data_IF_146286520828
#
_entry.id   IF_146286520828
#
_cell.length_a   1.000
_cell.length_b   1.000
_cell.length_c   1.000
_cell.angle_alpha   90.00
_cell.angle_beta   90.00
_cell.angle_gamma   90.00
#
_symmetry.space_group_name_H-M   'P 1'
#
loop_
_entity.id
_entity.type
_entity.pdbx_description
1 polymer ?
#
# COMPACT_ATOMS: atom_id res chain seq x y z
N UNK A 1 -7.33 -17.66 -6.16
CA UNK A 1 -8.47 -17.46 -7.05
C UNK A 1 -8.30 -17.79 -8.76
N UNK A 2 -8.39 -19.04 -9.11
CA UNK A 2 -7.76 -19.33 -10.35
C UNK A 2 -8.88 -18.61 -11.65
N UNK A 3 -8.00 -17.77 -12.22
CA UNK A 3 -8.90 -17.03 -13.23
C UNK A 3 -9.30 -18.25 -14.71
N UNK A 4 -10.67 -18.28 -14.62
CA UNK A 4 -11.11 -19.31 -15.39
C UNK A 4 -10.60 -18.80 -16.80
N UNK A 5 -10.75 -19.21 -17.85
CA UNK A 5 -10.31 -18.66 -19.20
C UNK A 5 -11.61 -18.21 -19.50
N UNK A 6 -11.66 -16.90 -19.79
CA UNK A 6 -13.13 -16.39 -20.08
C UNK A 6 -13.66 -16.71 -21.63
N UNK A 7 -12.72 -17.62 -22.65
CA UNK A 7 -13.27 -18.15 -23.57
C UNK A 7 -14.30 -19.70 -23.44
N UNK A 8 -14.29 -19.54 -22.07
CA UNK A 8 -15.54 -20.62 -21.22
C UNK A 8 -16.21 -20.12 -20.44
N UNK A 9 -17.01 -19.13 -20.79
CA UNK A 9 -17.87 -18.77 -19.47
C UNK A 9 -18.84 -19.58 -19.38
N UNK A 10 -19.58 -20.77 -19.71
CA UNK A 10 -19.85 -21.92 -19.67
C UNK A 10 -19.74 -23.20 -18.73
N UNK A 11 -19.58 -23.83 -18.31
CA UNK A 11 -19.12 -24.69 -17.50
C UNK A 11 -19.20 -25.92 -18.00
N UNK A 12 -18.51 -26.86 -18.03
CA UNK A 12 -18.43 -28.24 -19.11
C UNK A 12 -19.01 -29.42 -18.10
N UNK A 13 -19.94 -30.08 -18.96
CA UNK A 13 -20.63 -31.12 -18.37
C UNK A 13 -21.67 -31.81 -19.52
N UNK A 14 -22.02 -32.67 -19.10
CA UNK A 14 -22.91 -33.34 -19.84
C UNK A 14 -24.29 -33.27 -19.94
N UNK A 15 -24.59 -32.57 -18.54
CA UNK A 15 -26.38 -32.19 -18.08
C UNK A 15 -27.06 -30.81 -19.14
N UNK A 16 -25.78 -30.05 -19.62
CA UNK A 16 -26.10 -28.97 -20.34
C UNK A 16 -26.46 -29.67 -21.87
N UNK A 17 -25.91 -30.09 -22.49
CA UNK A 17 -26.67 -31.23 -23.87
C UNK A 17 -28.22 -32.22 -23.22
N UNK A 18 -28.18 -32.53 -22.43
CA UNK A 18 -29.38 -32.88 -21.73
C UNK A 18 -30.24 -32.02 -21.68
N UNK A 19 -30.17 -30.57 -21.06
CA UNK A 19 -31.02 -29.61 -20.94
C UNK A 19 -31.26 -28.86 -22.40
N UNK A 20 -30.06 -28.83 -23.24
CA UNK A 20 -30.52 -28.37 -24.43
C UNK A 20 -31.42 -29.15 -25.26
N UNK A 21 -31.59 -30.62 -25.07
CA UNK A 21 -32.01 -31.55 -25.91
C UNK A 21 -33.81 -31.61 -25.46
N UNK A 22 -33.95 -31.09 -23.88
CA UNK A 22 -34.61 -30.96 -23.11
C UNK A 22 -35.78 -29.30 -24.00
N UNK A 23 -34.98 -28.77 -24.10
CA UNK A 23 -35.30 -26.98 -24.88
C UNK A 23 -35.81 -27.68 -25.79
N UNK A 24 -35.26 -28.29 -26.72
CA UNK A 24 -35.68 -28.92 -28.38
C UNK A 24 -36.66 -29.07 -28.30
N UNK A 25 -37.05 -30.74 -27.38
CA UNK A 25 -37.73 -31.31 -27.70
C UNK A 25 -39.51 -30.43 -27.02
N UNK A 26 -39.07 -29.55 -26.16
CA UNK A 26 -40.36 -28.45 -26.03
C UNK A 26 -40.72 -27.39 -26.67
N UNK A 27 -39.50 -27.19 -27.52
CA UNK A 27 -39.93 -26.23 -28.68
C UNK A 27 -40.23 -27.23 -29.93
N UNK A 28 -39.85 -28.51 -30.22
CA UNK A 28 -41.38 -29.50 -31.07
C UNK A 28 -42.53 -29.66 -29.98
N UNK A 29 -42.80 -29.80 -28.90
CA UNK A 29 -44.22 -29.92 -28.48
C UNK A 29 -44.85 -29.05 -28.87
N UNK A 30 -44.20 -27.48 -28.52
CA UNK A 30 -44.91 -26.66 -28.69
C UNK A 30 -45.35 -25.84 -30.12
N UNK A 31 -44.60 -26.30 -31.17
CA UNK A 31 -44.70 -26.42 -33.01
C UNK A 31 -46.26 -26.85 -32.88
N UNK A 32 -45.64 -28.39 -31.97
CA UNK A 32 -47.08 -29.49 -32.83
C UNK A 32 -48.44 -29.29 -31.76
N UNK A 33 -48.54 -28.56 -30.72
CA UNK A 33 -49.42 -27.56 -30.28
C UNK A 33 -50.48 -26.29 -30.54
N UNK A 34 -49.15 -25.94 -31.85
CA UNK A 34 -49.83 -24.72 -32.25
C UNK A 34 -50.13 -24.95 -33.92
N UNK A 35 -49.77 -26.30 -34.40
CA UNK A 35 -50.17 -26.75 -36.06
C UNK A 35 -51.32 -26.34 -36.22
N UNK A 36 -52.19 -26.59 -35.64
CA UNK A 36 -53.19 -25.85 -36.13
C UNK A 36 -53.97 -24.61 -36.45
N UNK A 37 -53.21 -23.74 -35.66
CA UNK A 37 -52.96 -22.19 -35.74
C UNK A 37 -51.85 -21.92 -37.31
N UNK A 38 -51.04 -22.61 -37.01
CA UNK A 38 -49.87 -21.77 -37.84
C UNK A 38 -49.53 -22.81 -39.28
N UNK A 39 -50.36 -23.71 -39.45
CA UNK A 39 -50.51 -24.53 -40.49
C UNK A 39 -49.02 -24.68 -40.80
N UNK A 40 -48.25 -24.22 -42.01
CA UNK A 40 -46.98 -24.84 -42.49
C UNK A 40 -46.27 -23.53 -42.47
N UNK A 41 -46.93 -22.66 -41.56
CA UNK A 41 -45.75 -21.44 -41.01
C UNK A 41 -44.85 -21.34 -40.80
N UNK A 42 -43.79 -20.93 -41.08
CA UNK A 42 -42.45 -20.54 -40.65
C UNK A 42 -42.00 -21.77 -39.20
N UNK A 43 -41.95 -22.47 -40.14
CA UNK A 43 -41.45 -24.10 -38.89
C UNK A 43 -40.44 -23.84 -38.38
N UNK A 44 -39.00 -23.14 -38.90
CA UNK A 44 -38.20 -23.01 -37.93
C UNK A 44 -37.93 -21.85 -37.56
N UNK A 45 -38.48 -21.07 -36.71
CA UNK A 45 -38.83 -20.11 -35.45
C UNK A 45 -38.65 -20.51 -34.31
N UNK A 46 -39.66 -21.85 -34.37
CA UNK A 46 -39.70 -21.86 -32.63
C UNK A 46 -38.13 -22.87 -32.16
N UNK A 47 -37.56 -23.31 -33.16
CA UNK A 47 -36.53 -24.08 -33.58
C UNK A 47 -35.38 -22.41 -32.83
N UNK A 48 -35.15 -21.85 -33.71
CA UNK A 48 -34.65 -21.02 -33.92
C UNK A 48 -34.41 -20.38 -32.27
N UNK A 49 -35.59 -20.12 -31.86
CA UNK A 49 -35.20 -19.62 -29.98
C UNK A 49 -35.08 -20.65 -29.30
N UNK A 50 -35.09 -21.58 -29.74
CA UNK A 50 -35.10 -23.04 -28.77
C UNK A 50 -33.06 -22.85 -29.32
N UNK A 51 -32.46 -22.79 -30.02
CA UNK A 51 -31.13 -22.38 -29.51
C UNK A 51 -30.77 -21.30 -29.03
N UNK A 52 -31.39 -20.43 -29.39
CA UNK A 52 -30.84 -18.92 -28.66
C UNK A 52 -31.24 -19.09 -27.33
N UNK A 53 -32.38 -19.81 -26.88
CA UNK A 53 -32.31 -20.21 -25.22
C UNK A 53 -31.00 -21.09 -24.72
N UNK A 54 -30.81 -21.73 -25.61
CA UNK A 54 -29.64 -22.51 -25.16
C UNK A 54 -28.44 -21.81 -25.40
N UNK A 55 -27.84 -21.33 -26.35
CA UNK A 55 -26.93 -20.29 -26.39
C UNK A 55 -26.76 -20.01 -25.09
N UNK A 56 -28.01 -19.33 -24.81
CA UNK A 56 -27.67 -18.09 -23.63
C UNK A 56 -27.63 -18.68 -22.20
N UNK A 57 -28.21 -20.20 -22.03
CA UNK A 57 -27.92 -20.64 -20.91
C UNK A 57 -26.66 -21.57 -20.85
N UNK A 58 -26.20 -22.34 -21.83
CA UNK A 58 -25.47 -23.14 -21.74
C UNK A 58 -24.21 -23.04 -22.36
N UNK A 59 -24.30 -22.15 -23.88
CA UNK A 59 -23.48 -21.49 -24.56
C UNK A 59 -23.02 -22.53 -25.81
N UNK A 60 -21.95 -21.75 -26.85
CA UNK A 60 -21.94 -22.17 -27.81
C UNK A 60 -22.03 -23.95 -28.61
N UNK A 61 -21.27 -24.47 -27.88
CA UNK A 61 -21.66 -26.36 -27.95
C UNK A 61 -22.71 -26.74 -27.98
N UNK A 62 -23.62 -26.62 -26.99
CA UNK A 62 -25.08 -27.00 -26.96
C UNK A 62 -25.86 -26.04 -27.90
N UNK A 63 -25.75 -25.08 -28.28
CA UNK A 63 -26.25 -24.55 -29.25
C UNK A 63 -26.39 -24.96 -30.48
N UNK A 64 -24.70 -25.38 -30.89
CA UNK A 64 -24.28 -25.91 -32.57
C UNK A 64 -25.13 -27.33 -31.99
N UNK A 65 -25.33 -28.19 -31.10
CA UNK A 65 -25.86 -29.54 -31.00
C UNK A 65 -27.46 -28.96 -31.94
N UNK A 66 -28.22 -28.19 -30.97
CA UNK A 66 -29.30 -28.14 -30.58
C UNK A 66 -30.08 -27.76 -32.57
N UNK A 67 -29.22 -26.81 -32.79
CA UNK A 67 -29.14 -26.54 -34.56
C UNK A 67 -29.33 -27.61 -35.27
N UNK A 68 -28.36 -28.53 -35.16
CA UNK A 68 -28.02 -29.31 -35.73
C UNK A 68 -28.82 -30.43 -35.73
N UNK A 69 -29.63 -30.94 -34.64
CA UNK A 69 -30.80 -31.65 -34.30
C UNK A 69 -32.22 -31.13 -35.02
N UNK A 70 -32.18 -29.66 -34.35
CA UNK A 70 -33.43 -29.29 -34.96
C UNK A 70 -33.37 -29.06 -36.36
N UNK A 71 -32.80 -29.32 -37.40
CA UNK A 71 -33.09 -28.94 -39.10
C UNK A 71 -33.75 -30.31 -39.41
N UNK A 72 -33.33 -31.70 -39.03
CA UNK A 72 -33.82 -32.82 -39.68
C UNK A 72 -34.87 -32.96 -38.81
N UNK A 73 -35.37 -32.31 -37.34
CA UNK A 73 -36.70 -32.06 -36.66
C UNK A 73 -37.75 -31.57 -37.29
N UNK A 74 -37.30 -30.30 -37.79
CA UNK A 74 -38.25 -29.01 -38.58
C UNK A 74 -38.83 -29.70 -39.56
N UNK A 75 -37.71 -30.09 -40.50
CA UNK A 75 -38.03 -30.58 -42.08
C UNK A 75 -38.77 -31.70 -42.09
N UNK A 76 -38.38 -32.72 -41.41
CA UNK A 76 -38.91 -33.86 -41.50
C UNK A 76 -41.00 -34.00 -40.85
N UNK A 77 -40.92 -33.21 -40.18
CA UNK A 77 -42.63 -33.06 -39.17
C UNK A 77 -43.09 -32.26 -39.47
N UNK A 78 -42.84 -30.97 -40.29
CA UNK A 78 -43.69 -29.32 -40.18
C UNK A 78 -43.15 -28.91 -41.53
N UNK A 79 -42.53 -29.75 -42.53
CA UNK A 79 -42.27 -29.26 -43.89
C UNK A 79 -43.00 -30.52 -44.89
N UNK A 80 -43.95 -29.94 -45.81
CA UNK A 80 -44.42 -30.72 -46.53
C UNK A 80 -43.38 -31.18 -48.22
N UNK A 81 -43.34 -32.11 -48.25
CA UNK A 81 -44.28 -33.81 -48.33
C UNK A 81 -43.48 -34.12 -46.50
N UNK A 82 -44.87 -34.17 -45.78
CA UNK A 82 -44.23 -35.15 -44.50
C UNK A 82 -43.81 -36.27 -44.46
N UNK A 83 -42.70 -36.54 -43.88
CA UNK A 83 -42.34 -37.63 -43.81
C UNK A 83 -42.03 -38.60 -44.61
N UNK A 84 -41.79 -37.40 -45.59
CA UNK A 84 -40.81 -37.79 -46.95
C UNK A 84 -39.15 -37.55 -47.14
N UNK A 85 -38.11 -37.80 -47.68
CA UNK A 85 -37.13 -37.35 -47.40
C UNK A 85 -36.32 -37.71 -49.16
N UNK A 86 -37.32 -38.50 -49.76
CA UNK A 86 -36.97 -38.63 -50.60
C UNK A 86 -37.13 -37.36 -52.15
N UNK A 87 -37.38 -36.39 -51.91
CA UNK A 87 -37.42 -35.44 -52.69
C UNK A 87 -37.56 -33.96 -51.65
N UNK A 88 -36.27 -32.98 -52.58
CA UNK A 88 -36.38 -31.91 -51.76
C UNK A 88 -36.90 -30.84 -52.46
N UNK A 89 -37.83 -30.17 -52.20
CA UNK A 89 -38.55 -29.37 -52.51
C UNK A 89 -37.72 -27.91 -52.72
N UNK A 90 -38.11 -26.64 -53.07
CA UNK A 90 -37.61 -25.15 -53.41
C UNK A 90 -38.06 -24.64 -51.63
N UNK A 91 -39.41 -25.06 -51.36
CA UNK A 91 -39.58 -24.90 -50.04
C UNK A 91 -38.61 -25.12 -48.71
N UNK A 92 -38.10 -26.50 -48.77
CA UNK A 92 -37.29 -26.96 -48.12
C UNK A 92 -35.84 -26.39 -47.98
N UNK A 93 -35.50 -25.91 -49.50
CA UNK A 93 -34.59 -25.31 -49.48
C UNK A 93 -34.60 -23.40 -48.65
N UNK A 94 -35.41 -22.81 -49.19
CA UNK A 94 -35.84 -21.72 -48.15
C UNK A 94 -36.13 -21.78 -46.93
N UNK A 95 -36.69 -22.77 -46.47
CA UNK A 95 -36.79 -23.09 -44.72
C UNK A 95 -35.45 -22.88 -44.23
N UNK A 96 -34.47 -24.07 -44.42
CA UNK A 96 -33.53 -24.40 -43.92
C UNK A 96 -32.17 -22.92 -44.58
N UNK A 97 -32.82 -22.26 -45.67
CA UNK A 97 -31.28 -21.46 -45.69
C UNK A 97 -32.12 -20.18 -44.95
N UNK A 98 -33.22 -19.61 -44.48
CA UNK A 98 -33.79 -18.49 -43.64
C UNK A 98 -33.53 -19.20 -42.22
N UNK A 99 -33.63 -20.37 -41.74
CA UNK A 99 -32.46 -20.73 -40.63
C UNK A 99 -31.54 -20.40 -40.62
N UNK A 100 -30.60 -21.14 -41.31
CA UNK A 100 -28.91 -20.83 -41.56
C UNK A 100 -28.26 -19.49 -41.62
N UNK A 101 -29.14 -18.68 -42.27
CA UNK A 101 -29.16 -17.50 -42.66
C UNK A 101 -29.24 -16.46 -40.58
N UNK A 102 -30.30 -16.79 -40.17
CA UNK A 102 -30.90 -15.79 -39.14
C UNK A 102 -30.22 -16.55 -37.41
N UNK A 103 -30.18 -17.84 -37.51
CA UNK A 103 -29.71 -18.06 -36.28
C UNK A 103 -28.38 -18.63 -35.95
N UNK A 104 -27.26 -19.17 -37.25
CA UNK A 104 -26.12 -18.91 -36.61
C UNK A 104 -25.37 -17.01 -36.18
N UNK A 105 -26.36 -16.21 -36.91
CA UNK A 105 -25.70 -14.73 -36.39
C UNK A 105 -26.39 -14.46 -35.14
N UNK A 106 -27.43 -14.83 -34.61
CA UNK A 106 -28.11 -14.78 -33.99
C UNK A 106 -26.98 -15.53 -32.09
N UNK A 107 -26.39 -16.59 -32.54
CA UNK A 107 -25.84 -17.08 -32.09
C UNK A 107 -24.37 -16.92 -31.62
N UNK A 108 -23.65 -16.11 -32.72
CA UNK A 108 -22.50 -15.32 -32.76
C UNK A 108 -22.28 -14.16 -31.98
N UNK A 109 -23.95 -13.71 -32.31
CA UNK A 109 -23.45 -11.95 -31.67
C UNK A 109 -24.14 -12.14 -30.12
N UNK A 110 -24.85 -13.32 -29.55
CA UNK A 110 -25.18 -13.76 -27.95
C UNK A 110 -23.80 -13.95 -27.60
N UNK A 111 -23.21 -14.95 -27.93
CA UNK A 111 -21.85 -15.64 -27.62
C UNK A 111 -20.99 -14.36 -27.87
N UNK A 112 -20.97 -13.44 -28.59
CA UNK A 112 -19.70 -12.37 -28.42
C UNK A 112 -20.26 -10.84 -27.00
N UNK A 113 -21.54 -11.19 -27.12
CA UNK A 113 -22.37 -10.16 -25.93
C UNK A 113 -21.98 -10.95 -24.84
N UNK A 114 -21.69 -12.18 -24.73
CA UNK A 114 -22.03 -12.69 -23.40
C UNK A 114 -20.57 -12.58 -23.21
N UNK A 115 -19.83 -13.42 -23.86
CA UNK A 115 -17.79 -12.95 -23.30
C UNK A 115 -17.37 -11.83 -23.07
N UNK A 116 -18.51 -10.69 -23.66
CA UNK A 116 -18.12 -9.31 -23.32
C UNK A 116 -18.13 -8.94 -22.36
N UNK A 117 -19.89 -9.01 -21.46
CA UNK A 117 -20.26 -8.98 -20.44
C UNK A 117 -19.47 -9.71 -18.92
N UNK A 118 -18.90 -10.86 -19.66
CA UNK A 118 -18.18 -11.85 -18.74
C UNK A 118 -16.69 -11.34 -18.49
N UNK A 119 -15.99 -10.36 -19.32
CA UNK A 119 -15.05 -10.21 -19.17
C UNK A 119 -15.14 -8.50 -18.90
N UNK A 120 -16.10 -7.82 -18.67
CA UNK A 120 -16.10 -6.30 -18.07
C UNK A 120 -16.51 -6.88 -16.52
N UNK A 121 -16.86 -7.87 -16.10
CA UNK A 121 -17.63 -8.02 -14.71
C UNK A 121 -16.14 -8.57 -14.20
N UNK A 122 -15.05 -9.85 -14.92
CA UNK A 122 -13.79 -10.18 -14.38
C UNK A 122 -12.76 -8.67 -14.21
N UNK A 123 -13.06 -7.50 -15.26
CA UNK A 123 -12.04 -6.75 -15.06
C UNK A 123 -12.67 -5.41 -13.89
N UNK A 124 -13.57 -5.68 -14.11
CA UNK A 124 -14.45 -5.01 -12.20
C UNK A 124 -14.65 -5.57 -10.88
N UNK A 125 -13.95 -6.59 -11.10
CA UNK A 125 -14.06 -7.03 -9.64
C UNK A 125 -12.58 -7.52 -9.19
N UNK A 126 -11.51 -7.73 -10.68
CA UNK A 126 -9.60 -7.02 -10.42
C UNK A 126 -9.80 -5.65 -9.85
N UNK A 127 -10.31 -4.26 -10.73
CA UNK A 127 -10.24 -3.38 -10.29
C UNK A 127 -10.87 -2.62 -9.09
N UNK A 128 -11.95 -3.48 -8.48
CA UNK A 128 -12.38 -3.60 -7.14
C UNK A 128 -11.61 -3.54 -6.12
N UNK A 129 -11.03 -4.91 -6.33
CA UNK A 129 -10.07 -5.82 -5.26
C UNK A 129 -8.60 -4.59 -5.04
N UNK A 130 -8.24 -4.17 -6.58
CA UNK A 130 -7.34 -2.65 -6.32
C UNK A 130 -7.13 -1.95 -5.57
N UNK A 131 -8.28 -1.54 -5.95
CA UNK A 131 -8.57 0.05 -5.25
C UNK A 131 -8.95 -0.08 -4.05
N UNK A 132 -9.64 -1.69 -3.15
CA UNK A 132 -8.50 -1.43 -1.77
C UNK A 132 -7.85 -1.29 -1.31
N UNK A 133 -6.63 -2.39 -1.82
CA UNK A 133 -5.32 -2.18 -1.36
C UNK A 133 -4.92 -1.00 -1.73
N UNK A 134 -5.21 -0.39 -2.46
CA UNK A 134 -4.98 1.17 -2.73
C UNK A 134 -4.96 2.27 -1.39
N UNK A 135 -6.35 1.87 -1.15
CA UNK A 135 -7.06 2.71 -0.34
C UNK A 135 -6.64 2.60 1.12
N UNK A 136 -6.04 1.08 1.34
CA UNK A 136 -5.49 0.73 2.81
C UNK A 136 -3.81 1.13 2.91
N UNK A 137 -3.27 0.38 1.96
CA UNK A 137 -1.77 1.14 1.79
C UNK A 137 -1.87 2.65 2.18
N UNK A 138 -2.96 3.58 1.39
CA UNK A 138 -3.05 5.29 1.40
C UNK A 138 -3.25 5.88 3.25
N UNK A 139 -4.04 4.14 3.55
CA UNK A 139 -4.48 5.30 4.99
C UNK A 139 -3.50 4.92 5.99
N UNK A 140 -2.70 3.87 5.56
CA UNK A 140 -1.31 3.48 6.37
C UNK A 140 -0.20 4.61 6.44
N UNK A 141 0.04 4.52 4.94
CA UNK A 141 1.18 5.78 4.85
C UNK A 141 0.52 7.65 5.58
N UNK A 142 -1.33 7.51 5.60
CA UNK A 142 -1.58 8.76 6.43
C UNK A 142 -1.50 8.73 7.98
N UNK A 143 -1.51 7.66 8.07
CA UNK A 143 -1.17 7.29 9.73
C UNK A 143 0.31 7.48 10.25
N UNK A 144 1.09 6.98 9.62
CA UNK A 144 2.32 7.27 9.20
C UNK A 144 2.84 8.46 9.17
N UNK A 145 2.78 9.64 8.26
CA UNK A 145 2.52 10.51 8.39
C UNK A 145 2.36 11.54 9.24
N UNK A 146 1.34 11.38 9.71
CA UNK A 146 0.40 12.73 10.50
C UNK A 146 1.10 12.03 11.75
N UNK A 147 1.26 11.08 12.42
CA UNK A 147 2.39 10.77 13.90
C UNK A 147 3.36 11.41 13.76
N UNK A 148 4.88 11.60 12.69
CA UNK A 148 5.73 12.18 12.55
C UNK A 148 5.34 13.27 12.52
N UNK A 149 4.45 14.26 11.35
CA UNK A 149 3.90 15.84 11.94
C UNK A 149 3.63 16.16 12.81
N UNK A 150 2.75 15.13 14.01
CA UNK A 150 2.46 15.43 15.27
C UNK A 150 3.51 15.58 16.25
N UNK A 151 4.45 14.37 16.01
CA UNK A 151 5.59 14.58 17.18
C UNK A 151 6.53 15.66 16.77
N UNK A 152 6.87 15.94 14.97
CA UNK A 152 7.49 17.12 15.40
C UNK A 152 6.92 18.58 15.67
N UNK A 153 5.79 19.19 15.38
CA UNK A 153 4.98 20.14 15.74
C UNK A 153 4.92 20.01 17.45
N UNK A 154 5.01 19.25 18.34
CA UNK A 154 5.05 18.95 19.39
C UNK A 154 6.63 19.33 20.20
N UNK A 155 7.54 18.41 19.70
CA UNK A 155 8.46 18.75 19.77
C UNK A 155 9.15 20.49 19.87
N UNK A 156 8.90 20.88 18.89
CA UNK A 156 8.78 22.50 18.36
C UNK A 156 8.02 23.65 19.45
N UNK A 157 7.07 23.09 19.63
CA UNK A 157 6.04 23.71 20.88
C UNK A 157 6.68 23.19 22.68
N UNK A 158 7.40 22.54 22.54
CA UNK A 158 7.88 22.33 23.74
C UNK A 158 9.03 22.86 23.76
N UNK A 159 9.87 22.76 22.90
CA UNK A 159 11.25 23.75 22.78
C UNK A 159 10.93 25.59 23.03
N UNK A 160 9.72 25.46 22.12
CA UNK A 160 9.16 26.70 22.16
C UNK A 160 8.61 27.49 23.66
N UNK A 161 8.39 26.65 24.53
CA UNK A 161 7.99 27.05 25.79
C UNK A 161 8.35 26.95 27.17
N UNK A 162 9.70 25.87 27.04
CA UNK A 162 10.43 25.97 28.12
C UNK A 162 11.80 26.63 27.51
N UNK A 163 11.42 27.85 28.73
CA UNK A 163 12.56 29.30 28.28
C UNK A 163 14.08 28.69 29.05
N UNK A 164 13.99 27.74 28.70
CA UNK A 164 15.71 26.72 29.40
C UNK A 164 16.18 26.17 28.56
N UNK A 165 15.35 25.89 27.20
CA UNK A 165 16.54 25.00 26.76
C UNK A 165 16.62 25.90 25.01
N UNK A 166 17.81 26.39 24.67
CA UNK A 166 18.30 26.88 23.48
C UNK A 166 18.41 26.41 22.49
N UNK A 167 18.84 25.06 22.83
CA UNK A 167 19.33 24.44 21.78
C UNK A 167 19.02 22.70 21.39
N UNK A 168 18.35 22.17 20.68
CA UNK A 168 17.81 20.54 20.34
C UNK A 168 18.85 20.63 19.40
N UNK A 169 19.22 19.57 18.66
CA UNK A 169 19.70 18.46 17.87
C UNK A 169 19.60 16.94 17.97
N UNK A 170 19.39 16.16 16.65
CA UNK A 170 19.41 14.98 16.46
C UNK A 170 20.41 15.10 15.11
N UNK A 171 21.69 14.41 15.28
CA UNK A 171 22.74 14.20 14.23
C UNK A 171 22.16 13.51 13.23
N UNK A 172 21.25 12.23 13.94
CA UNK A 172 20.89 11.21 12.41
C UNK A 172 19.87 11.74 12.04
N UNK A 173 18.68 12.32 12.18
CA UNK A 173 18.11 13.53 11.21
C UNK A 173 18.25 14.51 10.28
N UNK A 174 19.90 15.13 10.83
CA UNK A 174 20.41 16.54 10.58
C UNK A 174 19.58 17.51 10.91
N UNK A 175 18.72 17.58 11.89
CA UNK A 175 17.66 18.25 12.82
C UNK A 175 18.52 19.00 13.64
N UNK A 176 18.33 20.70 13.43
CA UNK A 176 18.81 21.39 14.20
C UNK A 176 18.18 22.28 14.25
N UNK A 177 17.82 22.81 15.86
CA UNK A 177 16.97 23.79 16.69
C UNK A 177 17.96 24.91 17.48
N UNK A 178 17.87 25.86 17.09
CA UNK A 178 18.16 26.67 17.62
C UNK A 178 17.51 28.03 18.52
N UNK A 179 17.05 28.48 19.82
CA UNK A 179 16.04 29.41 19.76
C UNK A 179 16.01 30.63 19.59
N UNK A 180 15.09 31.41 18.88
CA UNK A 180 15.33 32.63 18.62
C UNK A 180 15.69 34.19 19.46
N UNK A 181 14.85 33.74 20.93
CA UNK A 181 15.97 34.65 21.81
C UNK A 181 17.28 34.76 22.33
N UNK A 182 17.56 33.69 21.89
CA UNK A 182 19.24 32.97 22.33
C UNK A 182 20.06 33.93 20.66
N UNK A 183 19.83 33.55 19.56
CA UNK A 183 20.22 33.54 18.36
C UNK A 183 20.49 35.57 18.43
N UNK A 184 19.19 36.09 18.90
CA UNK A 184 19.47 37.41 18.88
C UNK A 184 20.16 38.15 19.88
N UNK A 185 20.47 37.52 21.05
CA UNK A 185 21.14 37.91 21.75
C UNK A 185 23.04 37.81 20.99
N UNK A 186 22.89 36.92 20.31
CA UNK A 186 24.95 37.06 19.82
C UNK A 186 24.42 38.09 18.65
N UNK A 187 23.43 38.25 18.27
CA UNK A 187 24.00 39.22 16.50
C UNK A 187 24.47 38.51 15.81
N UNK A 188 24.33 36.80 16.04
CA UNK A 188 23.89 36.30 14.47
C UNK A 188 23.36 36.58 13.41
N UNK A 189 23.48 36.52 12.33
CA UNK A 189 22.70 36.71 11.22
C UNK A 189 21.90 35.42 11.20
N UNK A 190 20.63 35.02 10.60
CA UNK A 190 19.56 33.76 10.78
C UNK A 190 20.53 33.16 9.48
N UNK A 191 21.17 33.64 8.50
CA UNK A 191 21.77 32.67 7.31
C UNK A 191 22.87 31.95 8.13
N UNK A 192 24.16 32.49 8.80
CA UNK A 192 24.72 31.81 9.06
C UNK A 192 24.72 30.72 10.23
N UNK A 193 23.29 31.13 10.59
CA UNK A 193 23.06 30.09 12.16
C UNK A 193 22.76 28.85 11.02
N UNK A 194 21.90 29.12 10.20
CA UNK A 194 21.43 27.77 9.21
C UNK A 194 22.20 27.09 8.48
N UNK A 195 23.85 27.57 8.28
CA UNK A 195 24.73 27.28 7.52
C UNK A 195 25.69 26.68 8.71
N UNK A 196 26.03 27.06 9.59
CA UNK A 196 27.17 26.61 10.65
C UNK A 196 26.22 25.99 12.09
N UNK A 197 24.96 26.10 11.94
CA UNK A 197 24.39 26.00 13.53
C UNK A 197 24.28 26.38 14.94
N UNK A 198 24.76 25.92 16.02
CA UNK A 198 25.20 25.92 17.33
C UNK A 198 26.64 26.84 17.37
N UNK A 199 27.30 26.27 16.28
CA UNK A 199 28.72 26.09 15.89
C UNK A 199 29.16 27.92 15.99
N UNK A 200 28.42 28.69 14.91
CA UNK A 200 28.52 30.03 14.95
C UNK A 200 28.41 30.75 16.03
N UNK A 201 27.68 30.34 17.30
CA UNK A 201 27.71 30.95 18.35
C UNK A 201 28.18 30.56 19.73
N UNK A 202 28.86 29.70 19.54
CA UNK A 202 30.16 29.36 20.49
C UNK A 202 31.83 29.75 19.71
N UNK A 203 32.53 29.57 21.11
CA UNK A 203 33.74 29.81 20.72
C UNK A 203 34.65 28.82 20.06
N UNK A 204 35.63 29.15 19.55
CA UNK A 204 35.97 27.87 18.57
C UNK A 204 36.72 26.42 19.33
N UNK A 205 36.74 26.72 19.94
CA UNK A 205 37.70 25.64 20.88
C UNK A 205 36.20 25.15 21.87
N UNK A 206 35.58 25.73 22.02
CA UNK A 206 34.12 24.71 22.58
C UNK A 206 33.58 24.06 21.71
N UNK A 207 33.14 24.72 20.11
CA UNK A 207 32.91 23.86 19.47
C UNK A 207 33.46 23.28 19.15
N UNK A 208 34.88 22.81 19.03
CA UNK A 208 35.97 21.87 19.04
C UNK A 208 34.96 20.93 19.89
N UNK A 209 35.23 20.70 20.93
CA UNK A 209 34.94 20.20 22.69
C UNK A 209 33.72 19.57 22.57
N UNK A 210 32.69 20.01 21.44
CA UNK A 210 31.39 19.66 21.37
C UNK A 210 31.05 19.18 19.81
N UNK A 211 32.15 19.29 19.00
CA UNK A 211 32.10 18.63 17.56
C UNK A 211 31.54 17.34 17.85
N UNK A 212 31.34 16.45 18.45
CA UNK A 212 30.29 15.00 18.89
C UNK A 212 28.80 15.36 18.76
N UNK A 213 28.39 16.74 19.22
CA UNK A 213 27.11 17.23 18.76
C UNK A 213 26.77 17.33 17.36
N UNK A 214 27.70 17.67 16.46
CA UNK A 214 27.09 18.03 15.30
C UNK A 214 27.36 16.99 13.95
N UNK A 215 28.03 15.93 14.59
CA UNK A 215 28.17 14.91 13.61
C UNK A 215 27.91 12.99 14.27
N UNK A 216 27.38 12.71 13.38
CA UNK A 216 26.88 11.14 13.75
C UNK A 216 27.76 10.04 14.10
N UNK A 217 28.82 10.30 13.74
CA UNK A 217 29.79 9.73 14.27
C UNK A 217 31.05 9.97 15.03
N UNK A 218 30.99 11.13 15.48
CA UNK A 218 31.93 11.57 16.65
C UNK A 218 31.71 11.18 18.46
N UNK A 219 32.76 11.22 18.62
CA UNK A 219 32.87 10.81 20.02
C UNK A 219 31.70 11.86 20.99
N UNK A 220 30.86 11.29 21.74
CA UNK A 220 29.46 11.98 21.83
C UNK A 220 30.33 12.72 23.29
N UNK A 221 29.82 14.14 23.49
CA UNK A 221 30.25 14.98 24.70
C UNK A 221 29.88 14.00 26.15
N UNK A 222 30.73 14.64 27.61
CA UNK A 222 29.91 13.62 28.69
C UNK A 222 28.61 14.99 28.44
N UNK A 223 27.70 13.95 29.52
CA UNK A 223 26.25 14.35 29.94
C UNK A 223 26.64 15.36 30.90
N UNK A 224 25.91 16.37 31.41
CA UNK A 224 25.78 17.21 32.52
C UNK A 224 26.12 18.76 32.46
N UNK A 225 26.89 19.18 33.39
CA UNK A 225 27.24 20.98 33.41
C UNK A 225 28.12 21.46 32.44
N UNK A 226 28.15 22.47 31.68
CA UNK A 226 29.53 22.84 30.83
C UNK A 226 29.16 24.16 30.64
N UNK A 227 30.62 24.80 30.73
CA UNK A 227 30.77 26.20 30.89
C UNK A 227 31.10 26.49 29.00
N UNK A 228 30.13 27.28 28.50
CA UNK A 228 30.34 27.01 27.13
C UNK A 228 30.35 28.98 27.12
N UNK A 229 31.67 29.47 26.29
CA UNK A 229 31.51 30.33 25.83
C UNK A 229 31.30 30.92 24.38
N UNK A 230 30.00 31.69 24.55
CA UNK A 230 29.14 32.14 23.47
C UNK A 230 29.00 33.51 22.91
N UNK A 231 28.90 33.84 21.70
CA UNK A 231 29.45 34.81 21.01
C UNK A 231 27.98 36.46 21.57
N UNK A 232 28.68 37.25 22.01
CA UNK A 232 28.01 38.65 22.45
C UNK A 232 27.86 39.24 20.84
N UNK A 233 26.55 40.14 21.37
CA UNK A 233 26.32 41.14 20.33
C UNK A 233 27.65 41.78 19.72
N UNK A 234 28.48 42.18 20.65
CA UNK A 234 29.33 43.14 20.30
C UNK A 234 30.83 42.58 20.03
N UNK A 235 30.16 40.98 19.41
CA UNK A 235 31.74 40.10 18.79
C UNK A 235 32.77 39.77 19.68
N UNK A 236 32.32 39.82 20.91
CA UNK A 236 33.25 39.03 22.62
C UNK A 236 32.92 38.14 22.50
N UNK A 237 32.94 37.24 23.56
CA UNK A 237 32.91 36.06 24.51
C UNK A 237 32.26 36.03 25.81
N UNK A 238 30.88 35.79 26.30
CA UNK A 238 30.60 35.61 27.25
C UNK A 238 30.42 34.21 27.87
N UNK A 239 30.84 33.71 29.16
CA UNK A 239 30.66 32.52 30.02
C UNK A 239 29.06 32.26 30.08
N UNK A 240 28.41 31.04 29.72
CA UNK A 240 27.28 30.52 30.40
C UNK A 240 27.21 29.17 30.65
N UNK A 241 26.34 29.14 31.63
CA UNK A 241 26.29 27.62 32.64
C UNK A 241 25.17 26.81 31.99
N UNK A 242 25.78 25.99 31.00
CA UNK A 242 24.49 24.93 30.41
C UNK A 242 24.79 23.57 30.89
N UNK A 243 23.32 22.81 30.88
CA UNK A 243 23.28 21.50 31.05
C UNK A 243 23.37 21.07 30.10
N UNK A 244 24.28 20.04 29.48
CA UNK A 244 24.25 18.99 28.47
C UNK A 244 23.23 17.77 28.92
N UNK A 245 22.00 17.47 27.92
CA UNK A 245 21.25 16.01 28.15
C UNK A 245 21.22 15.43 27.32
N UNK A 246 21.00 14.01 27.08
CA UNK A 246 21.00 13.37 26.06
C UNK A 246 19.37 12.39 26.45
N UNK A 247 18.18 12.35 25.09
CA UNK A 247 17.09 11.90 25.39
C UNK A 247 16.94 10.41 23.46
N UNK A 248 16.94 9.76 24.55
CA UNK A 248 16.47 8.56 23.07
C UNK A 248 15.18 8.40 23.00
N UNK A 249 14.88 8.69 21.67
CA UNK A 249 13.43 8.49 20.56
C UNK A 249 14.07 7.17 19.39
N UNK A 250 12.86 6.79 19.08
CA UNK A 250 12.40 6.34 18.19
C UNK A 250 13.65 6.64 16.86
N UNK A 251 13.45 7.93 16.59
CA UNK A 251 14.20 8.58 15.37
C UNK A 251 15.82 8.74 15.94
N UNK A 252 16.32 8.41 16.92
CA UNK A 252 17.69 8.69 17.14
C UNK A 252 18.01 9.42 18.80
N UNK A 253 19.10 9.46 19.12
CA UNK A 253 19.74 10.01 19.99
C UNK A 253 19.59 11.84 19.89
N UNK A 254 18.44 12.05 21.09
CA UNK A 254 18.51 14.30 20.66
C UNK A 254 19.71 14.18 21.83
N UNK A 255 20.44 15.97 21.22
CA UNK A 255 20.90 16.38 22.29
C UNK A 255 20.48 17.57 22.53
N UNK A 256 20.17 17.90 23.85
CA UNK A 256 19.40 19.01 24.51
C UNK A 256 20.79 20.13 25.38
N UNK A 257 20.57 21.40 25.05
CA UNK A 257 21.38 22.64 25.58
C UNK A 257 20.53 23.23 25.97
N UNK A 258 20.36 23.04 27.71
CA UNK A 258 19.48 23.66 28.67
C UNK A 258 20.43 25.57 29.16
N UNK A 259 19.71 26.79 29.57
CA UNK A 259 20.56 27.58 30.65
C UNK A 259 20.16 27.26 31.63
N UNK A 260 21.35 26.84 32.62
CA UNK A 260 21.40 26.75 34.16
C UNK A 260 21.34 27.69 34.83
N UNK A 261 20.53 28.30 36.00
CA UNK A 261 20.41 29.90 36.69
C UNK A 261 21.36 29.47 38.02
N UNK A 262 21.79 28.31 38.02
CA UNK A 262 22.84 27.95 39.30
C UNK A 262 24.29 28.74 39.00
N UNK A 263 24.88 28.42 40.74
CA UNK A 263 26.49 29.04 40.57
C UNK A 263 27.49 28.57 39.81
N UNK A 264 28.54 29.07 39.03
CA UNK A 264 29.57 28.87 38.48
C UNK A 264 30.12 27.01 39.08
N UNK A 265 30.12 26.60 37.88
CA UNK A 265 30.10 24.99 38.04
C UNK A 265 32.45 24.96 38.14
N UNK A 266 32.89 24.71 38.81
CA UNK A 266 34.10 24.51 38.85
C UNK A 266 34.48 23.74 37.66
N UNK A 267 35.30 24.26 36.98
CA UNK A 267 35.63 23.28 35.76
C UNK A 267 36.71 21.92 36.59
N UNK A 268 36.17 20.88 35.98
CA UNK A 268 36.81 19.29 36.26
C UNK A 268 37.96 19.69 36.10
N UNK A 269 39.16 20.03 36.28
CA UNK A 269 40.60 19.61 36.26
C UNK A 269 41.20 18.06 35.31
N UNK A 270 41.50 17.97 34.24
CA UNK A 270 41.40 16.07 34.04
C UNK A 270 42.84 16.05 35.42
N UNK A 271 42.65 15.15 36.09
CA UNK A 271 43.18 14.11 36.87
C UNK A 271 44.89 13.43 36.43
N UNK A 272 45.35 14.12 35.25
CA UNK A 272 46.61 14.31 34.95
C UNK A 272 47.94 14.83 35.17
N UNK A 273 47.93 15.69 36.19
CA UNK A 273 48.93 16.27 36.88
C UNK A 273 49.31 15.58 38.39
N UNK A 274 49.34 14.96 38.54
CA UNK A 274 49.92 14.49 39.86
C UNK A 274 51.05 13.57 39.68
N UNK A 275 52.36 14.36 39.69
CA UNK A 275 53.49 13.88 39.58
C UNK A 275 53.68 12.84 41.26
N UNK A 276 54.16 11.53 41.05
CA UNK A 276 54.02 10.48 42.29
C UNK A 276 55.81 11.24 43.13
N UNK A 277 55.29 12.15 44.03
CA UNK A 277 56.12 12.40 45.62
C UNK A 277 56.59 10.92 46.00
N UNK A 278 57.88 10.32 46.37
CA UNK A 278 58.70 9.56 46.92
C UNK A 278 57.74 9.50 48.48
N UNK A 279 58.30 8.05 48.65
CA UNK A 279 58.38 7.71 50.12
C UNK A 279 57.10 7.31 50.96
N UNK A 280 56.92 6.36 51.39
CA UNK A 280 56.57 5.27 52.45
C UNK A 280 56.42 3.64 51.87
N UNK A 281 57.34 2.81 51.97
CA UNK A 281 57.58 2.07 53.31
C UNK A 281 56.25 1.41 54.07
N UNK A 282 56.52 -0.06 53.72
CA UNK A 282 56.18 -1.14 54.35
C UNK A 282 55.45 -0.93 55.88
N UNK A 283 54.61 -2.13 55.78
CA UNK A 283 54.23 -2.48 57.04
C UNK A 283 52.91 -3.73 56.44
N UNK A 284 53.92 -5.02 56.76
CA UNK A 284 53.38 -6.68 56.40
C UNK A 284 51.97 -6.98 57.06
N UNK A 285 51.47 -7.60 55.97
CA UNK A 285 50.30 -8.09 56.40
C UNK A 285 50.97 -9.09 57.64
N UNK A 286 48.86 -9.54 58.27
CA UNK A 286 49.26 -10.53 59.10
C UNK A 286 47.91 -11.11 59.09
N UNK A 287 47.52 -12.75 59.20
CA UNK A 287 45.92 -13.56 59.05
C UNK A 287 45.41 -13.45 60.62
N UNK A 288 43.91 -13.08 60.34
CA UNK A 288 43.21 -13.05 61.31
C UNK A 288 42.87 -15.03 61.14
N UNK A 289 42.89 -15.48 62.38
CA UNK A 289 42.87 -16.94 62.69
C UNK A 289 41.67 -16.86 63.24
N UNK A 290 40.29 -17.49 63.03
CA UNK A 290 38.96 -17.34 63.24
C UNK A 290 39.38 -19.24 64.38
N UNK A 291 39.27 -18.97 65.22
CA UNK A 291 38.92 -20.49 66.17
C UNK A 291 37.32 -21.20 66.30
N UNK A 292 36.96 -21.87 65.60
CA UNK A 292 35.94 -22.92 66.00
C UNK A 292 36.49 -24.00 66.49
N UNK A 293 35.36 -24.13 67.74
CA UNK A 293 34.78 -25.34 68.67
C UNK A 293 36.39 -25.25 69.64
#
# INVERSE_FOLDING_TARGET
MEIRNARRWAEPGAKRYVGALMVVFAAFLLRSLMHPVLDHSMPGVFFACAVIIVEFVWGLGPALMAMVISIPIFDFFFVPPFRDIAMVDRRDVMIVTGFLSITPLAVVLIERLRRAQYRAELIAEVAQTRYEMLLRAENERMVLSDSVQLGNALMTYLTKHLDTIFYLANPATHYEFVDEHFRRATGVTPEVVKRDGLRALLHPEDAARLAGLFRADGERPQHGAHNLRMRTREGGYEMFHCELQYFRAHVGTYAILRLHAGPTVRPVTSLHALTPAANAREVSEAPVVSGGV
#
